data_IF_359427209385
#
_entry.id   IF_359427209385
#
_cell.length_a   1.000
_cell.length_b   1.000
_cell.length_c   1.000
_cell.angle_alpha   90.00
_cell.angle_beta   90.00
_cell.angle_gamma   90.00
#
_symmetry.space_group_name_H-M   'P 1'
#
loop_
_entity.id
_entity.type
_entity.pdbx_description
1 polymer ?
#
# COMPACT_ATOMS: atom_id res chain seq x y z
N UNK A 1 -28.80 -49.79 30.41
CA UNK A 1 -27.87 -48.74 31.38
C UNK A 1 -28.02 -47.44 30.12
N UNK A 2 -29.04 -46.71 30.44
CA UNK A 2 -28.93 -45.40 29.20
C UNK A 2 -28.35 -44.36 29.83
N UNK A 3 -27.63 -43.75 29.31
CA UNK A 3 -26.53 -42.50 29.25
C UNK A 3 -27.68 -41.34 29.75
N UNK A 4 -27.18 -41.05 30.65
CA UNK A 4 -27.79 -39.27 31.48
C UNK A 4 -27.64 -38.44 30.13
N UNK A 5 -28.57 -37.04 29.38
CA UNK A 5 -28.49 -36.43 28.57
C UNK A 5 -27.83 -35.39 29.56
N UNK A 6 -26.99 -34.78 28.73
CA UNK A 6 -25.83 -33.49 29.45
C UNK A 6 -27.03 -32.05 29.64
N UNK A 7 -27.45 -31.90 30.34
CA UNK A 7 -28.02 -30.53 30.92
C UNK A 7 -26.98 -29.69 30.72
N UNK A 8 -27.03 -29.11 29.13
CA UNK A 8 -26.36 -27.80 28.52
C UNK A 8 -27.00 -26.76 29.57
N UNK A 9 -26.55 -26.11 30.76
CA UNK A 9 -26.55 -24.78 31.54
C UNK A 9 -26.74 -23.56 30.66
N UNK A 10 -27.80 -22.81 30.69
CA UNK A 10 -28.03 -21.79 30.02
C UNK A 10 -27.03 -20.94 30.01
N UNK A 11 -26.92 -20.54 31.58
CA UNK A 11 -25.21 -19.70 31.67
C UNK A 11 -23.88 -20.28 30.93
N UNK A 12 -23.94 -21.27 30.79
CA UNK A 12 -22.69 -21.56 29.83
C UNK A 12 -22.62 -21.07 28.71
N UNK A 13 -24.31 -21.66 27.94
CA UNK A 13 -24.29 -21.61 26.60
C UNK A 13 -24.10 -20.02 26.15
N UNK A 14 -24.86 -19.10 27.29
CA UNK A 14 -24.77 -17.58 26.63
C UNK A 14 -22.91 -16.98 27.04
N UNK A 15 -22.03 -17.50 27.88
CA UNK A 15 -20.88 -17.49 28.07
C UNK A 15 -20.16 -18.03 26.73
N UNK A 16 -20.12 -18.89 26.26
CA UNK A 16 -19.51 -19.24 25.07
C UNK A 16 -19.86 -18.59 23.78
N UNK A 17 -21.16 -18.53 23.54
CA UNK A 17 -21.47 -17.22 22.63
C UNK A 17 -21.02 -16.20 22.89
N UNK A 18 -21.03 -15.22 23.74
CA UNK A 18 -20.42 -14.08 24.45
C UNK A 18 -18.83 -14.19 23.55
N UNK A 19 -18.04 -15.32 23.66
CA UNK A 19 -16.90 -15.19 23.54
C UNK A 19 -16.39 -15.59 22.17
N UNK A 20 -17.22 -16.14 21.64
CA UNK A 20 -17.21 -16.71 20.12
C UNK A 20 -17.80 -15.36 19.38
N UNK A 21 -18.83 -14.64 20.00
CA UNK A 21 -18.58 -12.77 19.19
C UNK A 21 -17.55 -11.96 19.75
N UNK A 22 -17.38 -11.94 20.74
CA UNK A 22 -15.91 -11.18 20.95
C UNK A 22 -14.74 -11.59 20.00
N UNK A 23 -14.73 -12.89 19.36
CA UNK A 23 -12.95 -13.41 18.90
C UNK A 23 -13.87 -13.27 17.44
N UNK A 24 -14.69 -13.07 16.89
CA UNK A 24 -15.52 -12.98 16.07
C UNK A 24 -15.40 -10.99 15.51
N UNK A 25 -15.37 -10.16 16.40
CA UNK A 25 -15.46 -9.09 16.36
C UNK A 25 -13.91 -8.49 16.06
N UNK A 26 -13.14 -9.23 16.49
CA UNK A 26 -10.73 -8.95 16.16
C UNK A 26 -10.66 -8.84 14.85
N UNK A 27 -11.61 -9.35 13.89
CA UNK A 27 -11.43 -9.70 12.36
C UNK A 27 -11.60 -8.00 11.45
N UNK A 28 -11.54 -6.87 12.16
CA UNK A 28 -11.55 -5.44 11.56
C UNK A 28 -10.02 -4.89 10.96
N UNK A 29 -9.27 -5.75 10.16
CA UNK A 29 -8.25 -4.91 9.87
C UNK A 29 -8.79 -3.89 8.74
N UNK A 30 -9.02 -2.55 8.27
CA UNK A 30 -8.98 -1.47 7.57
C UNK A 30 -7.96 -1.93 6.31
N UNK A 31 -8.39 -2.35 5.32
CA UNK A 31 -6.73 -1.92 4.57
C UNK A 31 -7.18 -0.61 4.13
N UNK A 32 -6.06 0.04 4.05
CA UNK A 32 -5.81 1.81 3.88
C UNK A 32 -5.29 1.05 2.50
N UNK A 33 -5.57 1.76 1.62
CA UNK A 33 -5.25 2.10 0.47
C UNK A 33 -3.54 2.68 0.29
N UNK A 34 -3.10 2.10 -0.72
CA UNK A 34 -1.66 2.22 -1.15
C UNK A 34 -1.20 3.61 -1.44
N UNK A 35 -0.35 4.72 -1.03
CA UNK A 35 -0.20 6.10 -1.43
C UNK A 35 0.93 6.39 -2.03
N UNK A 36 1.20 7.07 -3.16
CA UNK A 36 2.41 7.51 -3.85
C UNK A 36 2.12 9.06 -3.26
N UNK A 37 3.39 9.12 -3.42
CA UNK A 37 4.35 10.48 -2.96
C UNK A 37 5.51 10.59 -3.47
N UNK A 38 5.59 12.31 -3.69
CA UNK A 38 6.91 12.31 -4.17
C UNK A 38 7.90 13.06 -3.28
N UNK A 39 9.19 12.76 -3.17
CA UNK A 39 10.19 12.99 -2.31
C UNK A 39 10.78 13.35 -2.34
N UNK A 40 11.65 14.88 -2.45
CA UNK A 40 11.17 15.72 -1.03
C UNK A 40 9.86 16.03 -1.98
N UNK A 41 9.04 16.53 -1.13
CA UNK A 41 8.18 17.57 -1.24
C UNK A 41 8.30 19.11 -1.41
N UNK A 42 9.25 19.23 -0.83
CA UNK A 42 9.60 20.67 -1.67
C UNK A 42 11.67 21.01 -1.49
N UNK A 43 12.03 21.23 -2.49
CA UNK A 43 13.51 21.75 -2.43
C UNK A 43 13.84 22.74 -3.05
N UNK A 44 15.01 23.45 -2.36
CA UNK A 44 15.78 24.78 -2.77
C UNK A 44 16.83 24.17 -3.37
N UNK A 45 16.63 24.69 -4.77
CA UNK A 45 17.57 24.30 -5.97
C UNK A 45 18.26 25.63 -6.86
N UNK A 46 18.99 25.90 -7.32
CA UNK A 46 19.75 26.87 -8.00
C UNK A 46 19.27 26.99 -9.88
N UNK A 47 18.74 27.44 -10.35
CA UNK A 47 18.63 27.88 -12.12
C UNK A 47 19.87 26.90 -12.25
N UNK A 48 19.53 25.88 -13.60
CA UNK A 48 20.02 25.34 -13.91
C UNK A 48 21.09 23.81 -13.59
N UNK A 49 20.71 23.49 -12.11
CA UNK A 49 20.84 22.21 -11.64
C UNK A 49 20.27 21.55 -11.90
N UNK A 50 20.89 20.25 -11.60
CA UNK A 50 20.43 18.83 -12.13
C UNK A 50 19.79 18.45 -10.55
N UNK A 51 18.17 17.75 -10.47
CA UNK A 51 17.78 17.63 -9.24
C UNK A 51 16.69 16.08 -9.51
N UNK A 52 16.93 15.38 -8.47
CA UNK A 52 16.00 14.19 -8.44
C UNK A 52 14.89 14.38 -7.47
N UNK A 53 13.96 13.90 -7.75
CA UNK A 53 12.65 13.93 -6.77
C UNK A 53 12.18 11.94 -7.17
N UNK A 54 11.98 11.76 -6.07
CA UNK A 54 11.55 9.98 -5.85
C UNK A 54 10.41 10.23 -5.91
N UNK A 55 9.59 8.73 -6.87
CA UNK A 55 8.16 8.43 -6.69
C UNK A 55 8.24 7.37 -5.51
N UNK A 56 7.58 7.57 -4.36
CA UNK A 56 7.90 6.89 -3.14
C UNK A 56 6.33 5.91 -3.33
N UNK A 57 5.99 5.05 -2.97
CA UNK A 57 5.10 3.96 -2.99
C UNK A 57 4.91 3.33 -1.70
N UNK A 58 3.90 3.99 -0.62
CA UNK A 58 3.69 3.59 0.47
C UNK A 58 2.36 2.19 0.62
N UNK A 59 2.63 0.71 0.73
CA UNK A 59 1.75 -0.61 0.26
C UNK A 59 0.40 -0.01 1.49
N UNK A 60 0.85 0.59 2.40
CA UNK A 60 -0.21 0.73 3.74
C UNK A 60 -0.70 -0.46 3.95
N UNK A 61 0.14 -1.54 4.01
CA UNK A 61 -0.39 -3.35 4.68
C UNK A 61 -0.91 -4.16 3.42
N UNK A 62 -1.29 -3.10 2.17
CA UNK A 62 -1.84 -4.10 0.90
C UNK A 62 -0.40 -4.60 -0.28
N UNK A 63 -0.96 -5.72 -0.63
CA UNK A 63 -0.10 -6.47 -1.51
C UNK A 63 -0.14 -5.35 -2.97
N UNK A 64 1.07 -5.27 -3.45
CA UNK A 64 0.74 -4.02 -4.41
C UNK A 64 1.98 -4.82 -5.84
N UNK A 65 0.84 -5.24 -6.97
CA UNK A 65 0.93 -5.77 -8.16
C UNK A 65 1.33 -4.92 -9.42
N UNK A 66 1.49 -3.57 -8.94
CA UNK A 66 1.98 -2.39 -10.45
C UNK A 66 1.34 -1.23 -9.73
N UNK A 67 2.03 -0.53 -10.56
CA UNK A 67 2.16 0.86 -9.93
C UNK A 67 1.78 1.67 -11.24
N UNK A 68 0.89 2.76 -11.72
CA UNK A 68 0.95 3.59 -12.52
C UNK A 68 0.82 5.11 -12.33
N UNK A 69 1.52 6.19 -12.80
CA UNK A 69 1.40 7.25 -12.22
C UNK A 69 1.67 8.90 -13.23
N UNK A 70 1.29 9.64 -13.31
CA UNK A 70 1.43 10.99 -14.43
C UNK A 70 1.67 11.82 -13.55
N UNK A 71 3.00 12.31 -13.57
CA UNK A 71 3.60 13.36 -12.59
C UNK A 71 3.63 14.42 -13.92
N UNK A 72 2.75 16.01 -13.32
CA UNK A 72 2.83 17.02 -14.11
C UNK A 72 3.86 17.80 -13.29
N UNK A 73 3.95 19.01 -14.23
CA UNK A 73 5.82 19.97 -13.64
C UNK A 73 4.98 21.04 -14.77
N UNK A 74 5.52 22.15 -14.71
CA UNK A 74 5.79 23.42 -15.15
C UNK A 74 6.55 23.28 -16.18
N UNK A 75 6.68 23.14 -17.50
CA UNK A 75 7.55 22.55 -18.63
C UNK A 75 8.52 23.74 -18.62
N UNK A 76 7.95 25.47 -18.52
CA UNK A 76 8.56 26.44 -18.57
C UNK A 76 9.64 26.68 -17.27
N UNK A 77 9.38 25.47 -16.65
CA UNK A 77 10.35 26.25 -15.14
C UNK A 77 11.74 24.77 -15.03
N UNK A 78 11.21 23.63 -15.23
CA UNK A 78 11.77 22.52 -15.30
C UNK A 78 11.44 21.80 -16.34
N UNK A 79 12.64 20.50 -16.82
CA UNK A 79 12.31 20.09 -17.83
C UNK A 79 13.23 18.18 -17.45
N UNK A 80 12.54 17.50 -17.58
CA UNK A 80 12.89 15.65 -17.03
C UNK A 80 13.37 15.29 -18.44
N UNK A 81 14.18 14.90 -17.48
CA UNK A 81 15.80 14.29 -18.48
C UNK A 81 15.36 12.62 -18.20
N UNK A 82 15.55 12.14 -17.43
CA UNK A 82 15.46 10.80 -16.84
C UNK A 82 14.56 10.61 -16.00
N UNK A 83 13.55 8.90 -16.04
CA UNK A 83 13.16 8.30 -15.16
C UNK A 83 13.76 7.04 -14.71
N UNK A 84 14.41 6.67 -13.69
CA UNK A 84 14.82 5.35 -13.56
C UNK A 84 13.68 4.87 -12.42
N UNK A 85 13.51 3.45 -12.61
CA UNK A 85 12.64 2.16 -11.71
C UNK A 85 13.71 2.20 -10.53
N UNK A 86 12.75 2.19 -9.13
CA UNK A 86 13.26 1.90 -7.87
C UNK A 86 13.10 -0.09 -7.79
N UNK A 87 13.04 -0.56 -6.82
CA UNK A 87 13.09 -2.08 -6.53
C UNK A 87 11.67 -1.87 -5.89
N UNK A 88 11.01 -0.94 -5.64
CA UNK A 88 9.52 -1.82 -4.71
C UNK A 88 8.68 -2.63 -5.53
N UNK A 89 8.73 -2.65 -6.83
CA UNK A 89 8.37 -4.10 -7.64
C UNK A 89 8.80 -5.22 -7.49
N UNK A 90 10.01 -5.61 -7.20
CA UNK A 90 11.00 -6.78 -6.65
C UNK A 90 10.85 -7.32 -5.37
N UNK A 91 10.14 -8.94 -6.28
CA UNK A 91 10.10 -10.00 -5.53
C UNK A 91 10.56 -11.14 -5.38
N UNK A 92 10.70 -11.82 -4.48
CA UNK A 92 11.01 -13.34 -4.60
C UNK A 92 12.52 -13.50 -5.48
N UNK A 93 13.38 -12.54 -5.62
CA UNK A 93 14.54 -12.15 -6.79
C UNK A 93 14.15 -12.27 -8.00
N UNK A 94 13.06 -11.93 -8.14
CA UNK A 94 12.22 -11.46 -9.51
C UNK A 94 12.23 -9.86 -9.67
N UNK A 95 12.94 -9.73 -10.72
CA UNK A 95 12.13 -8.18 -11.28
C UNK A 95 10.75 -7.76 -11.95
N UNK A 96 10.49 -6.55 -11.50
CA UNK A 96 9.34 -6.32 -12.38
C UNK A 96 9.79 -5.49 -13.65
N UNK A 97 8.95 -5.47 -14.57
CA UNK A 97 8.58 -5.41 -16.05
C UNK A 97 8.32 -3.57 -16.17
N UNK A 98 8.85 -2.76 -16.62
CA UNK A 98 8.01 -1.02 -17.11
C UNK A 98 7.45 -0.89 -18.18
N UNK A 99 6.24 -1.24 -17.87
CA UNK A 99 5.68 -1.29 -19.34
C UNK A 99 5.19 0.21 -20.29
N UNK A 100 5.15 1.15 -19.14
CA UNK A 100 5.43 2.25 -20.23
C UNK A 100 6.24 3.31 -19.23
N UNK A 101 6.92 4.07 -19.75
CA UNK A 101 7.79 4.84 -19.43
C UNK A 101 8.40 6.39 -20.28
N UNK A 102 7.21 7.39 -20.00
CA UNK A 102 7.52 7.88 -21.31
C UNK A 102 7.34 9.34 -20.59
N UNK A 103 8.17 10.00 -21.22
CA UNK A 103 8.62 11.88 -20.82
C UNK A 103 7.83 12.88 -22.01
N UNK A 104 7.39 13.57 -21.28
CA UNK A 104 6.96 14.73 -22.31
C UNK A 104 7.13 15.87 -21.34
N UNK A 105 7.95 16.80 -22.33
CA UNK A 105 8.76 18.27 -22.39
C UNK A 105 7.99 19.37 -22.95
N UNK A 106 7.11 18.66 -24.15
CA UNK A 106 6.15 19.45 -25.33
C UNK A 106 4.60 20.12 -24.49
#
# INVERSE_FOLDING_TARGET
MLARPERFKPRISVLILLIGLMFLSIMITGAEAAIIEVVPSDQDIHKGDEFMVDVVVSPEGEEVFGVQYLLVFNMSVVRAETQVKGGFLTSDGNESEVVVNALNNT
#
